data_IF_479115443001
#
_entry.id   IF_479115443001
#
_cell.length_a   1.000
_cell.length_b   1.000
_cell.length_c   1.000
_cell.angle_alpha   90.00
_cell.angle_beta   90.00
_cell.angle_gamma   90.00
#
_symmetry.space_group_name_H-M   'P 1'
#
loop_
_entity.id
_entity.type
_entity.pdbx_description
1 polymer ?
#
# COMPACT_ATOMS: atom_id res chain seq x y z
N UNK A 1 1.23 -2.25 19.92
CA UNK A 1 1.41 -3.71 20.71
C UNK A 1 1.50 -4.37 19.83
N UNK A 2 2.37 -5.57 20.09
CA UNK A 2 2.24 -6.49 19.45
C UNK A 2 1.07 -7.53 19.90
N UNK A 3 0.25 -7.64 20.76
CA UNK A 3 -1.16 -8.19 20.58
C UNK A 3 -2.14 -7.51 19.42
N UNK A 4 -2.04 -5.96 18.76
CA UNK A 4 -3.01 -5.35 17.64
C UNK A 4 -2.50 -6.42 16.27
N UNK A 5 -0.88 -6.55 15.90
CA UNK A 5 -0.03 -7.05 14.93
C UNK A 5 -0.85 -8.59 15.08
N UNK A 6 -1.16 -9.38 16.06
CA UNK A 6 -1.85 -10.77 15.86
C UNK A 6 -2.92 -10.81 15.75
N UNK A 7 -3.78 -9.79 15.92
CA UNK A 7 -5.39 -9.98 15.70
C UNK A 7 -5.72 -9.80 14.47
N UNK A 8 -4.66 -8.35 14.40
CA UNK A 8 -4.82 -8.10 12.60
C UNK A 8 -4.50 -8.73 11.12
N UNK A 9 -3.38 -9.91 11.90
CA UNK A 9 -2.58 -11.18 11.17
C UNK A 9 -3.95 -11.98 10.81
N UNK A 10 -4.59 -12.42 11.89
CA UNK A 10 -5.82 -13.50 12.29
C UNK A 10 -7.13 -12.84 11.11
N UNK A 11 -7.40 -11.44 11.53
CA UNK A 11 -8.39 -11.67 10.65
C UNK A 11 -8.58 -10.78 8.98
N UNK A 12 -6.65 -10.87 8.91
CA UNK A 12 -6.14 -10.86 7.41
C UNK A 12 -6.30 -12.37 7.21
N UNK A 13 -6.03 -13.24 7.76
CA UNK A 13 -5.59 -14.78 7.06
C UNK A 13 -7.15 -15.31 7.37
N UNK A 14 -8.66 -15.29 7.98
CA UNK A 14 -9.55 -15.52 7.74
C UNK A 14 -10.18 -15.02 6.02
N UNK A 15 -9.68 -13.63 6.29
CA UNK A 15 -10.57 -12.95 4.83
C UNK A 15 -9.82 -13.25 3.61
N UNK A 16 -8.71 -13.48 3.89
CA UNK A 16 -8.22 -14.54 2.53
C UNK A 16 -8.40 -15.48 2.02
N UNK A 17 -8.43 -16.86 3.27
CA UNK A 17 -9.28 -18.32 3.33
C UNK A 17 -10.63 -17.94 2.62
N UNK A 18 -11.22 -17.37 3.24
CA UNK A 18 -12.68 -16.60 2.73
C UNK A 18 -13.00 -16.61 1.33
N UNK A 19 -11.96 -15.24 0.68
CA UNK A 19 -12.10 -15.22 -0.12
C UNK A 19 -11.33 -16.49 -1.74
N UNK A 20 -10.30 -17.24 -1.24
CA UNK A 20 -9.73 -18.16 -1.78
C UNK A 20 -10.90 -19.61 -1.82
N UNK A 21 -11.54 -19.88 -0.59
CA UNK A 21 -12.67 -20.47 -1.09
C UNK A 21 -13.70 -20.53 -1.81
N UNK A 22 -14.02 -19.16 -2.20
CA UNK A 22 -15.12 -18.92 -3.21
C UNK A 22 -14.42 -19.03 -4.28
N UNK A 23 -13.26 -18.42 -4.85
CA UNK A 23 -12.91 -18.60 -6.14
C UNK A 23 -12.25 -20.24 -6.44
N UNK A 24 -12.28 -21.12 -5.31
CA UNK A 24 -12.29 -22.46 -5.68
C UNK A 24 -10.22 -23.02 -5.65
N UNK A 25 -9.92 -21.73 -4.97
CA UNK A 25 -8.54 -21.95 -5.31
C UNK A 25 -7.73 -22.98 -4.08
N UNK A 26 -7.10 -23.63 -4.08
CA UNK A 26 -6.50 -25.03 -3.64
C UNK A 26 -5.59 -23.82 -2.12
N UNK A 27 -5.78 -24.25 -1.00
CA UNK A 27 -4.66 -23.87 0.30
C UNK A 27 -3.00 -23.92 -0.02
N UNK A 28 -3.20 -22.58 0.50
CA UNK A 28 -1.97 -22.01 0.55
C UNK A 28 -1.53 -21.48 1.53
N UNK A 29 0.58 -21.44 2.06
CA UNK A 29 0.89 -21.04 3.31
C UNK A 29 0.46 -19.61 3.43
N UNK A 30 0.33 -19.06 4.08
CA UNK A 30 0.05 -17.47 4.34
C UNK A 30 1.32 -17.55 5.50
N UNK A 31 2.31 -16.16 4.90
CA UNK A 31 3.12 -15.89 5.52
C UNK A 31 3.03 -14.43 5.38
N UNK A 32 3.22 -13.45 6.87
CA UNK A 32 2.60 -12.41 7.29
C UNK A 32 4.38 -11.91 7.53
N UNK A 33 4.64 -10.81 6.55
CA UNK A 33 5.78 -10.31 7.28
C UNK A 33 5.20 -8.74 7.48
N UNK A 34 5.46 -8.11 8.90
CA UNK A 34 5.53 -6.76 8.90
C UNK A 34 6.95 -5.88 8.60
N UNK A 35 6.81 -5.36 7.31
CA UNK A 35 8.18 -4.51 7.38
C UNK A 35 7.91 -3.27 7.28
N UNK A 36 9.09 -2.02 7.72
CA UNK A 36 8.99 -1.08 7.90
C UNK A 36 9.09 0.12 6.69
N UNK A 37 8.62 1.09 6.06
CA UNK A 37 9.53 1.69 5.74
C UNK A 37 11.12 1.67 5.65
N UNK A 38 11.62 1.93 6.04
CA UNK A 38 12.58 1.55 6.64
C UNK A 38 13.56 0.35 6.25
N UNK A 39 12.94 -0.37 5.82
CA UNK A 39 13.29 -1.52 5.66
C UNK A 39 13.10 -2.13 3.70
N UNK A 40 11.64 -1.72 3.56
CA UNK A 40 11.31 -1.70 2.27
C UNK A 40 11.08 -0.05 1.40
N UNK A 41 12.40 -0.06 0.67
CA UNK A 41 12.32 1.63 0.49
C UNK A 41 11.47 2.11 -0.28
N UNK A 42 11.19 1.14 -1.28
CA UNK A 42 9.62 1.46 -2.55
C UNK A 42 8.00 1.67 -1.42
N UNK A 43 8.23 0.97 -0.24
CA UNK A 43 6.50 0.88 0.61
C UNK A 43 6.79 2.48 0.89
N UNK A 44 7.96 3.13 1.22
CA UNK A 44 8.07 4.72 2.32
C UNK A 44 7.87 5.64 0.66
N UNK A 45 8.05 4.95 -0.35
CA UNK A 45 8.23 5.67 -1.51
C UNK A 45 6.62 6.42 -2.04
N UNK A 46 6.02 4.96 -2.13
CA UNK A 46 4.38 4.66 -2.33
C UNK A 46 3.89 5.65 -1.28
N UNK A 47 3.92 5.66 0.10
CA UNK A 47 3.35 6.26 0.89
C UNK A 47 3.86 7.68 0.83
N UNK A 48 4.89 8.32 0.13
CA UNK A 48 4.97 9.41 0.00
C UNK A 48 4.45 10.10 -0.93
N UNK A 49 4.64 9.22 -2.43
CA UNK A 49 3.96 9.74 -3.41
C UNK A 49 1.99 9.66 -3.47
N UNK A 50 1.24 9.02 -2.54
CA UNK A 50 0.41 9.10 -1.95
C UNK A 50 -0.24 9.63 -1.20
N UNK A 51 0.66 10.55 0.02
CA UNK A 51 0.24 11.94 0.74
C UNK A 51 0.74 12.59 -0.14
N UNK A 52 1.37 12.90 -1.01
CA UNK A 52 1.75 14.01 -1.35
C UNK A 52 0.80 14.16 -2.39
N UNK A 53 -0.12 13.47 -3.24
CA UNK A 53 -0.85 13.58 -3.82
C UNK A 53 -1.85 13.89 -3.71
N UNK A 54 -2.31 13.19 -2.14
CA UNK A 54 -3.46 13.55 -1.19
C UNK A 54 -3.65 14.92 -0.49
N UNK A 55 -2.39 15.21 -0.30
CA UNK A 55 -2.23 16.71 0.35
C UNK A 55 -2.49 17.87 -0.74
N UNK A 56 -2.36 17.73 -2.19
CA UNK A 56 -2.61 18.85 -2.89
C UNK A 56 -4.23 18.82 -3.47
N UNK A 57 -5.09 17.91 -2.80
CA UNK A 57 -6.31 17.72 -4.11
C UNK A 57 -7.05 18.37 -3.02
N UNK A 58 -6.72 17.46 -1.41
CA UNK A 58 -7.98 17.23 -0.40
C UNK A 58 -7.51 18.83 0.58
N UNK A 59 -6.10 19.02 0.22
CA UNK A 59 -5.81 19.99 1.38
C UNK A 59 -5.25 21.43 0.72
N UNK A 60 -5.19 21.30 -0.80
CA UNK A 60 -4.97 22.48 -1.33
C UNK A 60 -3.57 22.83 -1.26
N UNK A 61 -2.72 21.73 -0.38
CA UNK A 61 -1.00 22.28 -0.39
C UNK A 61 -0.24 21.49 -1.21
N UNK A 62 0.17 21.93 -2.21
CA UNK A 62 1.07 21.22 -3.32
C UNK A 62 2.66 21.00 -3.05
N UNK A 63 2.98 21.59 -1.58
CA UNK A 63 4.33 21.72 -1.38
C UNK A 63 5.30 20.14 -1.55
N UNK A 64 4.17 19.01 -0.82
CA UNK A 64 5.37 18.04 -1.20
C UNK A 64 4.99 16.99 -3.06
N UNK A 65 3.94 17.70 -3.55
CA UNK A 65 3.64 16.91 -5.10
C UNK A 65 4.67 17.62 -5.63
N UNK A 66 4.63 19.10 -6.02
CA UNK A 66 5.96 19.57 -6.31
C UNK A 66 7.43 18.76 -7.03
N UNK A 67 7.97 18.37 -5.44
CA UNK A 67 9.24 17.40 -5.67
C UNK A 67 8.82 16.71 -6.41
N UNK A 68 7.96 15.61 -7.04
CA UNK A 68 7.60 14.84 -7.42
C UNK A 68 6.99 15.29 -8.66
N UNK A 69 6.22 16.32 -9.38
CA UNK A 69 5.84 16.69 -9.94
C UNK A 69 6.64 16.40 -11.75
N UNK A 70 7.61 16.74 -11.74
CA UNK A 70 8.31 16.52 -13.22
C UNK A 70 9.01 15.26 -13.50
N UNK A 71 8.61 14.21 -12.11
CA UNK A 71 8.63 12.69 -12.53
C UNK A 71 7.28 12.09 -13.13
N UNK A 72 5.99 13.09 -12.82
CA UNK A 72 4.64 12.52 -13.25
C UNK A 72 4.43 12.33 -15.01
N UNK A 73 4.72 11.56 -15.25
CA UNK A 73 4.10 11.37 -16.98
C UNK A 73 2.66 10.95 -16.96
N UNK A 74 2.34 11.69 -17.92
CA UNK A 74 0.69 11.15 -18.22
C UNK A 74 0.60 10.15 -18.65
N UNK A 75 -0.71 9.44 -18.92
CA UNK A 75 -0.61 8.34 -19.53
C UNK A 75 -0.86 8.52 -20.89
N UNK A 76 -1.47 9.47 -21.74
CA UNK A 76 -1.58 9.78 -22.68
C UNK A 76 -0.48 9.88 -23.95
N UNK A 77 0.82 9.91 -23.06
CA UNK A 77 2.42 10.45 -23.32
C UNK A 77 2.96 8.88 -23.39
N UNK A 78 2.75 8.05 -23.11
CA UNK A 78 3.47 6.80 -23.57
C UNK A 78 3.17 6.34 -24.26
N UNK A 79 3.46 6.53 -25.82
CA UNK A 79 3.81 5.89 -27.44
C UNK A 79 4.65 4.57 -27.20
#
# INVERSE_FOLDING_TARGET
SRTNQARLNEQLEAAIRSSREKLGMIEADIRFKHATGQEEPCLQAVDYVSGAVFAKYEWGDPSYFEIIESRITKTDEMK
#
